data_IF_332702046597
#
_entry.id   IF_332702046597
#
_cell.length_a   1.000
_cell.length_b   1.000
_cell.length_c   1.000
_cell.angle_alpha   90.00
_cell.angle_beta   90.00
_cell.angle_gamma   90.00
#
_symmetry.space_group_name_H-M   'P 1'
#
loop_
_entity.id
_entity.type
_entity.pdbx_description
1 polymer ?
#
# COMPACT_ATOMS: atom_id res chain seq x y z
N UNK A 1 -19.39 -7.32 -7.29
CA UNK A 1 -18.87 -8.51 -8.71
C UNK A 1 -19.15 -7.91 -9.71
N UNK A 2 -17.33 -7.53 -10.39
CA UNK A 2 -17.28 -6.90 -11.40
C UNK A 2 -17.96 -7.74 -12.50
N UNK A 3 -18.44 -6.82 -14.08
CA UNK A 3 -19.19 -7.21 -14.58
C UNK A 3 -17.88 -6.94 -16.02
N UNK A 4 -18.25 -7.87 -17.35
CA UNK A 4 -17.54 -7.52 -18.21
C UNK A 4 -17.58 -6.13 -18.93
N UNK A 5 -18.93 -5.49 -18.56
CA UNK A 5 -19.12 -4.44 -19.52
C UNK A 5 -18.10 -3.21 -18.33
N UNK A 6 -17.99 -3.21 -17.15
CA UNK A 6 -17.48 -2.36 -16.05
C UNK A 6 -16.43 -2.61 -16.46
N UNK A 7 -15.59 -3.19 -16.41
CA UNK A 7 -14.18 -3.72 -16.71
C UNK A 7 -13.66 -3.04 -17.84
N UNK A 8 -14.67 -3.60 -19.07
CA UNK A 8 -14.17 -2.67 -19.91
C UNK A 8 -14.49 -1.42 -20.58
N UNK A 9 -14.80 -0.53 -20.04
CA UNK A 9 -15.15 0.75 -20.13
C UNK A 9 -14.95 1.12 -19.06
N UNK A 10 -15.01 0.83 -17.63
CA UNK A 10 -14.17 2.04 -16.19
C UNK A 10 -12.90 2.51 -16.94
N UNK A 11 -12.96 4.00 -16.44
CA UNK A 11 -11.32 4.10 -16.77
C UNK A 11 -11.27 4.67 -15.55
N UNK A 12 -9.74 3.47 -15.39
CA UNK A 12 -9.03 3.95 -13.78
C UNK A 12 -8.11 4.85 -13.56
N UNK A 13 -8.62 5.74 -14.62
CA UNK A 13 -8.06 7.48 -13.97
C UNK A 13 -7.81 8.30 -13.07
N UNK A 14 -9.53 7.88 -12.33
CA UNK A 14 -9.98 8.41 -11.10
C UNK A 14 -8.98 7.82 -9.93
N UNK A 15 -8.47 6.67 -9.99
CA UNK A 15 -8.24 5.56 -8.74
C UNK A 15 -7.04 5.92 -9.13
N UNK A 16 -5.93 5.96 -10.42
CA UNK A 16 -4.53 6.38 -10.13
C UNK A 16 -4.17 7.55 -9.32
N UNK A 17 -5.18 8.75 -10.04
CA UNK A 17 -4.97 10.02 -9.14
C UNK A 17 -5.81 9.79 -7.73
N UNK A 18 -6.35 9.46 -7.44
CA UNK A 18 -6.76 8.94 -6.07
C UNK A 18 -5.42 8.65 -5.32
N UNK A 19 -5.02 7.18 -5.34
CA UNK A 19 -3.77 6.91 -5.02
C UNK A 19 -2.53 7.28 -5.00
N UNK A 20 -2.07 8.42 -6.46
CA UNK A 20 -0.91 9.20 -6.18
C UNK A 20 -1.61 10.14 -5.27
N UNK A 21 -2.71 10.50 -4.98
CA UNK A 21 -3.23 11.76 -3.92
C UNK A 21 -2.58 11.26 -2.80
N UNK A 22 -2.78 10.34 -2.21
CA UNK A 22 -2.54 9.57 -1.08
C UNK A 22 -0.69 9.50 -1.03
N UNK A 23 -0.14 8.79 -2.17
CA UNK A 23 1.26 8.49 -2.40
C UNK A 23 1.96 10.25 -1.86
N UNK A 24 1.15 11.47 -2.60
CA UNK A 24 2.34 12.85 -2.37
C UNK A 24 1.86 13.35 -1.20
N UNK A 25 0.60 13.01 -0.42
CA UNK A 25 0.32 12.96 1.36
C UNK A 25 1.47 12.60 2.18
N UNK A 26 1.54 11.22 2.07
CA UNK A 26 2.30 11.07 2.92
C UNK A 26 3.78 11.02 2.68
N UNK A 27 4.13 11.37 1.25
CA UNK A 27 5.62 11.32 0.81
C UNK A 27 6.41 12.92 1.73
N UNK A 28 5.03 13.81 1.83
CA UNK A 28 5.21 15.41 2.06
C UNK A 28 5.20 15.33 3.72
N UNK A 29 5.21 14.58 4.26
CA UNK A 29 4.31 14.69 5.92
C UNK A 29 5.22 15.08 6.36
N UNK A 30 5.39 16.29 6.97
CA UNK A 30 6.24 16.63 7.33
C UNK A 30 5.72 17.34 9.43
N UNK A 31 4.00 17.17 9.44
CA UNK A 31 3.34 17.23 10.80
C UNK A 31 3.94 16.89 12.13
N UNK A 32 4.61 15.55 12.10
CA UNK A 32 5.39 15.50 13.56
C UNK A 32 6.39 15.70 13.54
N UNK A 33 7.62 15.85 12.52
CA UNK A 33 8.40 17.03 12.77
C UNK A 33 8.31 17.94 13.06
N UNK A 34 7.18 18.93 12.03
CA UNK A 34 6.88 20.14 12.57
C UNK A 34 5.85 20.28 14.20
N UNK A 35 5.43 19.75 14.72
CA UNK A 35 4.87 19.36 15.72
C UNK A 35 6.53 19.34 16.81
N UNK A 36 6.68 18.24 16.69
CA UNK A 36 8.53 18.04 17.41
C UNK A 36 9.08 19.73 17.75
N UNK A 37 9.62 20.34 16.37
CA UNK A 37 10.82 21.58 16.22
C UNK A 37 9.86 22.43 16.63
N UNK A 38 8.70 22.81 16.30
CA UNK A 38 7.57 24.05 16.43
C UNK A 38 7.30 24.49 17.92
N UNK A 39 6.41 23.02 18.14
CA UNK A 39 5.56 23.08 19.59
C UNK A 39 6.56 22.47 20.41
N UNK A 40 6.95 21.09 20.59
CA UNK A 40 7.51 20.82 21.90
C UNK A 40 8.65 21.06 21.80
N UNK A 41 9.72 21.56 21.18
CA UNK A 41 10.66 22.34 21.24
C UNK A 41 10.72 23.31 22.33
N UNK A 42 9.87 24.40 22.08
CA UNK A 42 9.30 25.57 22.25
C UNK A 42 9.16 24.92 24.24
N UNK A 43 8.09 24.11 23.81
CA UNK A 43 7.35 24.45 25.09
C UNK A 43 8.52 22.88 26.62
N UNK A 44 9.55 22.91 25.89
CA UNK A 44 10.52 22.58 26.79
C UNK A 44 11.60 23.13 27.20
N UNK A 45 12.10 24.11 26.32
CA UNK A 45 12.84 25.11 26.08
C UNK A 45 12.20 26.22 27.46
N UNK A 46 11.27 26.51 27.40
CA UNK A 46 10.54 27.57 28.18
C UNK A 46 10.36 27.14 29.68
N UNK A 47 10.86 26.02 30.43
CA UNK A 47 10.93 25.71 31.32
C UNK A 47 9.33 25.71 32.20
N UNK A 48 8.45 25.56 31.79
CA UNK A 48 7.18 25.45 32.30
C UNK A 48 7.10 24.39 32.94
N UNK A 49 6.31 24.59 34.32
CA UNK A 49 5.91 23.15 35.16
C UNK A 49 4.98 23.54 35.95
N UNK A 50 4.29 22.49 36.54
CA UNK A 50 2.93 22.53 37.21
C UNK A 50 2.05 21.81 36.64
N UNK A 51 0.69 21.78 37.20
CA UNK A 51 -0.07 20.41 37.00
C UNK A 51 -0.61 20.76 35.23
N UNK A 52 -0.57 22.24 34.73
CA UNK A 52 -1.05 23.14 33.40
C UNK A 52 -0.11 22.56 32.48
N UNK A 53 1.18 22.01 33.09
CA UNK A 53 2.17 21.88 32.28
C UNK A 53 1.99 20.09 31.96
N UNK A 54 2.07 19.56 32.70
CA UNK A 54 1.87 18.18 32.57
C UNK A 54 0.05 17.82 31.65
N UNK A 55 -0.63 18.60 31.91
CA UNK A 55 -2.08 18.25 31.58
C UNK A 55 -1.77 18.54 29.85
N UNK A 56 -1.27 19.93 29.50
CA UNK A 56 -0.78 19.84 28.50
C UNK A 56 0.66 19.25 27.25
N UNK A 57 1.33 18.64 28.54
CA UNK A 57 2.17 17.75 27.58
C UNK A 57 1.96 16.23 27.06
N UNK A 58 0.79 15.35 28.26
CA UNK A 58 -0.34 14.45 27.78
C UNK A 58 -0.97 14.90 26.46
N UNK A 59 -2.04 16.12 26.62
CA UNK A 59 -2.58 16.46 25.22
C UNK A 59 -1.69 16.63 24.15
N UNK A 60 -0.73 16.95 24.33
CA UNK A 60 0.17 17.22 22.63
C UNK A 60 0.96 15.87 22.76
N UNK A 61 1.23 14.89 23.48
CA UNK A 61 1.44 13.51 23.53
C UNK A 61 0.33 12.72 22.21
N UNK A 62 -0.84 12.58 22.99
CA UNK A 62 -2.01 12.31 22.74
C UNK A 62 -2.14 12.84 20.90
N UNK A 63 -2.04 14.14 20.86
CA UNK A 63 -1.84 14.69 19.08
C UNK A 63 -1.15 13.97 18.47
N UNK A 64 -0.21 14.16 19.09
CA UNK A 64 1.31 13.23 18.61
C UNK A 64 0.85 12.08 17.34
N UNK A 65 0.43 10.89 18.36
CA UNK A 65 0.11 9.67 18.31
C UNK A 65 -0.91 9.58 17.27
N UNK A 66 -2.54 10.27 17.19
CA UNK A 66 -3.05 10.66 16.47
C UNK A 66 -2.31 11.09 15.06
N UNK A 67 -1.37 12.24 14.81
CA UNK A 67 -0.81 12.33 13.61
C UNK A 67 0.29 11.44 12.73
N UNK A 68 0.65 10.32 14.08
CA UNK A 68 1.76 9.27 13.60
C UNK A 68 0.62 8.10 13.00
N UNK A 69 -0.88 7.94 13.79
CA UNK A 69 -1.33 7.30 13.10
C UNK A 69 -2.04 7.84 11.68
N UNK A 70 -2.44 8.80 11.41
CA UNK A 70 -2.99 9.06 10.46
C UNK A 70 -1.92 9.17 9.58
N UNK A 71 -0.42 9.34 9.05
CA UNK A 71 0.03 8.75 8.61
C UNK A 71 0.22 7.62 8.11
N UNK A 72 0.37 6.52 9.37
CA UNK A 72 0.14 5.46 8.79
C UNK A 72 -0.77 4.81 8.02
N UNK A 73 -2.34 5.27 8.73
CA UNK A 73 -3.51 5.17 7.98
C UNK A 73 -3.48 5.58 6.13
N UNK A 74 -3.30 6.55 6.29
CA UNK A 74 -3.09 7.06 5.04
C UNK A 74 -1.62 6.51 3.69
N UNK A 75 -0.52 6.20 4.30
CA UNK A 75 -0.15 4.87 3.77
C UNK A 75 -0.31 4.44 3.40
N UNK A 76 -1.09 3.58 4.22
CA UNK A 76 -1.97 1.76 3.66
C UNK A 76 -2.77 2.25 2.86
N UNK A 77 -3.66 2.94 2.92
CA UNK A 77 -4.86 3.11 1.79
C UNK A 77 -3.90 3.93 0.67
N UNK A 78 -3.20 4.52 0.51
CA UNK A 78 -2.20 4.78 -0.30
C UNK A 78 -1.75 3.27 -1.06
N UNK A 79 -0.99 2.50 -1.11
CA UNK A 79 -0.57 1.10 -1.08
C UNK A 79 -2.00 0.40 -1.84
N UNK A 80 -3.15 0.33 -0.83
CA UNK A 80 -4.19 -0.77 -1.23
C UNK A 80 -4.81 -0.31 -2.36
N UNK A 81 -4.82 1.45 -2.84
CA UNK A 81 -5.47 1.88 -3.79
C UNK A 81 -4.37 1.62 -5.10
N UNK A 82 -3.09 1.38 -4.84
CA UNK A 82 -2.17 1.76 -5.77
C UNK A 82 -2.14 0.16 -6.08
N UNK A 83 -2.16 -0.88 -5.45
CA UNK A 83 -2.51 -2.43 -6.24
C UNK A 83 -3.48 -2.41 -6.34
N UNK A 84 -4.42 -2.14 -5.96
CA UNK A 84 -5.72 -2.27 -6.93
C UNK A 84 -6.01 -1.76 -8.16
N UNK A 85 -5.70 -0.29 -8.09
CA UNK A 85 -5.38 0.27 -9.37
C UNK A 85 -4.77 -0.68 -10.62
N UNK A 86 -3.30 -1.27 -10.16
CA UNK A 86 -2.72 -2.24 -11.04
C UNK A 86 -3.47 -3.37 -11.30
N UNK A 87 -4.02 -3.79 -10.59
CA UNK A 87 -4.38 -5.09 -10.91
C UNK A 87 -5.99 -4.75 -11.92
N UNK A 88 -6.56 -3.83 -11.48
CA UNK A 88 -7.56 -3.36 -12.50
C UNK A 88 -7.13 -3.56 -14.00
N UNK A 89 -5.78 -2.60 -14.02
CA UNK A 89 -5.28 -1.95 -15.28
C UNK A 89 -4.36 -3.77 -16.19
N UNK A 90 -4.21 -4.41 -14.73
CA UNK A 90 -3.80 -6.02 -15.28
C UNK A 90 -4.97 -6.24 -16.60
N UNK A 91 -6.10 -6.86 -15.29
CA UNK A 91 -6.99 -7.57 -15.91
C UNK A 91 -7.75 -6.05 -17.03
N UNK A 92 -7.75 -5.23 -17.14
CA UNK A 92 -8.30 -3.83 -18.34
C UNK A 92 -7.60 -4.61 -19.64
N UNK A 93 -6.01 -5.11 -19.47
CA UNK A 93 -5.14 -5.05 -20.70
C UNK A 93 -5.44 -6.68 -20.97
N UNK A 94 -5.72 -7.76 -20.30
CA UNK A 94 -5.86 -9.08 -20.26
C UNK A 94 -6.97 -9.14 -21.17
N UNK A 95 -8.33 -8.93 -21.21
CA UNK A 95 -9.78 -8.37 -21.67
C UNK A 95 -9.58 -7.71 -23.04
N UNK A 96 -9.16 -6.93 -23.15
CA UNK A 96 -8.40 -6.31 -24.34
C UNK A 96 -7.45 -7.58 -25.20
N UNK A 97 -6.67 -7.86 -24.90
CA UNK A 97 -5.72 -8.72 -25.89
C UNK A 97 -6.75 -9.81 -25.76
N UNK A 98 -7.99 -10.25 -25.07
CA UNK A 98 -8.55 -11.85 -25.28
C UNK A 98 -9.57 -11.15 -26.55
N UNK A 99 -9.99 -9.83 -26.49
CA UNK A 99 -11.10 -9.23 -27.61
C UNK A 99 -10.42 -8.90 -28.80
N UNK A 100 -9.35 -8.86 -28.89
CA UNK A 100 -8.45 -8.58 -29.81
C UNK A 100 -8.16 -10.03 -31.26
N UNK A 101 -7.79 -10.88 -29.99
CA UNK A 101 -7.83 -12.28 -30.79
C UNK A 101 -9.20 -12.85 -30.90
N UNK A 102 -10.16 -12.85 -30.38
CA UNK A 102 -11.82 -12.93 -31.00
C UNK A 102 -11.69 -11.97 -32.20
N UNK A 103 -11.44 -11.13 -32.43
CA UNK A 103 -11.56 -10.45 -33.49
C UNK A 103 -11.04 -10.98 -34.87
N UNK A 104 -9.27 -11.34 -34.19
CA UNK A 104 -8.74 -11.92 -35.39
C UNK A 104 -9.16 -13.51 -35.96
N UNK A 105 -9.91 -13.60 -35.05
CA UNK A 105 -10.67 -15.02 -35.59
C UNK A 105 -12.38 -14.77 -35.67
N UNK A 106 -12.11 -13.79 -36.17
CA UNK A 106 -13.69 -13.35 -37.00
C UNK A 106 -15.11 -13.74 -35.83
N UNK A 107 -14.72 -13.71 -34.63
CA UNK A 107 -15.72 -13.57 -33.26
C UNK A 107 -15.96 -12.51 -33.03
N UNK A 108 -17.40 -12.44 -32.49
CA UNK A 108 -17.58 -11.26 -31.68
C UNK A 108 -18.17 -11.26 -30.61
N UNK A 109 -18.14 -10.37 -29.84
CA UNK A 109 -18.20 -10.17 -28.19
C UNK A 109 -19.00 -9.18 -27.97
N UNK A 110 -20.51 -9.37 -27.34
CA UNK A 110 -21.58 -8.44 -27.19
C UNK A 110 -20.96 -7.47 -25.66
N UNK A 111 -21.46 -6.21 -25.54
CA UNK A 111 -21.31 -5.94 -24.08
C UNK A 111 -21.39 -6.58 -23.04
N UNK A 112 -22.21 -7.57 -23.10
CA UNK A 112 -22.27 -8.43 -21.29
C UNK A 112 -21.42 -9.55 -21.65
N UNK A 113 -19.95 -9.54 -22.26
CA UNK A 113 -19.37 -10.68 -22.76
C UNK A 113 -19.49 -12.05 -23.37
N UNK A 114 -20.94 -11.97 -23.82
CA UNK A 114 -21.31 -13.24 -24.58
C UNK A 114 -20.73 -13.18 -26.08
N UNK A 115 -19.98 -14.41 -26.56
CA UNK A 115 -19.25 -14.39 -27.42
C UNK A 115 -19.82 -15.11 -28.58
N UNK A 116 -20.27 -14.34 -29.75
CA UNK A 116 -21.24 -15.05 -30.59
C UNK A 116 -19.44 -15.42 -31.95
N UNK A 117 -19.81 -16.46 -32.13
CA UNK A 117 -18.61 -17.06 -33.59
C UNK A 117 -20.12 -17.94 -34.80
N UNK A 118 -19.78 -18.20 -35.62
CA UNK A 118 -20.25 -19.03 -36.84
C UNK A 118 -19.85 -20.15 -36.89
N UNK A 119 -20.75 -21.17 -36.52
CA UNK A 119 -20.29 -22.23 -36.03
C UNK A 119 -20.05 -23.13 -37.86
N UNK A 120 -18.46 -23.83 -37.66
CA UNK A 120 -18.57 -24.40 -38.93
C UNK A 120 -19.26 -25.45 -39.83
N UNK A 121 -19.72 -24.99 -40.47
CA UNK A 121 -20.94 -26.04 -41.37
C UNK A 121 -19.78 -26.69 -42.01
N UNK A 122 -20.22 -28.42 -41.88
CA UNK A 122 -19.62 -29.24 -42.55
C UNK A 122 -19.80 -30.78 -42.43
N UNK A 123 -20.01 -31.19 -43.46
CA UNK A 123 -19.89 -32.70 -43.34
C UNK A 123 -19.32 -33.97 -42.51
N UNK A 124 -19.60 -34.59 -42.80
CA UNK A 124 -18.48 -35.83 -41.12
C UNK A 124 -17.60 -36.85 -42.00
N UNK A 125 -17.02 -36.19 -42.99
CA UNK A 125 -16.14 -36.81 -43.97
C UNK A 125 -15.37 -35.83 -44.48
N UNK A 126 -14.91 -34.82 -43.61
CA UNK A 126 -14.04 -33.39 -44.53
C UNK A 126 -13.06 -33.44 -43.65
N UNK A 127 -11.82 -33.38 -44.44
CA UNK A 127 -10.55 -33.24 -44.36
C UNK A 127 -10.01 -32.00 -43.59
N UNK A 128 -10.85 -30.67 -43.47
CA UNK A 128 -11.00 -29.59 -42.90
C UNK A 128 -11.52 -29.88 -41.18
N UNK A 129 -11.85 -30.96 -40.87
CA UNK A 129 -12.44 -31.46 -39.33
C UNK A 129 -11.78 -30.82 -38.59
N UNK A 130 -10.23 -31.05 -38.76
CA UNK A 130 -8.88 -31.18 -37.57
C UNK A 130 -8.77 -29.69 -37.73
N UNK A 131 -8.75 -28.61 -38.98
CA UNK A 131 -8.44 -27.36 -38.62
C UNK A 131 -9.92 -26.82 -37.92
N UNK A 132 -11.18 -27.14 -38.28
CA UNK A 132 -12.56 -26.67 -37.69
C UNK A 132 -12.49 -26.81 -35.78
N UNK A 133 -12.02 -27.88 -34.99
CA UNK A 133 -11.52 -28.32 -34.27
C UNK A 133 -10.31 -27.74 -33.17
N UNK A 134 -9.52 -27.28 -34.21
CA UNK A 134 -7.97 -26.19 -33.48
C UNK A 134 -8.94 -24.85 -33.33
N UNK A 135 -9.86 -24.44 -34.36
CA UNK A 135 -10.85 -22.52 -34.08
C UNK A 135 -11.59 -22.72 -33.50
N UNK A 136 -12.26 -24.20 -32.65
CA UNK A 136 -13.14 -24.30 -31.92
C UNK A 136 -12.27 -24.18 -30.50
N UNK A 137 -11.33 -24.97 -29.95
CA UNK A 137 -10.12 -24.91 -29.19
C UNK A 137 -9.77 -23.68 -28.59
N UNK A 138 -9.35 -22.36 -30.10
CA UNK A 138 -8.68 -21.30 -29.77
C UNK A 138 -10.00 -20.14 -29.50
N UNK A 139 -11.06 -20.48 -29.74
CA UNK A 139 -12.09 -19.82 -29.35
C UNK A 139 -12.37 -20.04 -27.95
N UNK A 140 -12.40 -21.24 -27.60
CA UNK A 140 -12.68 -21.59 -26.39
C UNK A 140 -11.80 -20.90 -25.50
N UNK A 141 -10.52 -20.60 -25.74
CA UNK A 141 -8.97 -20.06 -24.93
C UNK A 141 -9.58 -18.55 -24.44
N UNK A 142 -10.09 -17.94 -25.71
CA UNK A 142 -9.89 -17.12 -25.45
C UNK A 142 -10.95 -16.31 -24.79
N UNK A 143 -12.18 -17.02 -25.02
CA UNK A 143 -13.55 -16.59 -24.34
C UNK A 143 -12.83 -17.14 -22.47
N UNK A 144 -12.10 -17.97 -22.12
CA UNK A 144 -11.51 -18.33 -20.60
C UNK A 144 -10.31 -17.34 -20.29
N UNK A 145 -9.98 -17.04 -21.13
CA UNK A 145 -9.22 -15.89 -20.73
C UNK A 145 -9.85 -14.54 -20.73
N UNK A 146 -10.54 -14.23 -21.50
CA UNK A 146 -11.92 -12.83 -21.17
C UNK A 146 -12.77 -13.06 -19.39
N UNK A 147 -12.74 -14.44 -18.92
CA UNK A 147 -13.39 -14.70 -18.01
C UNK A 147 -12.67 -14.77 -17.18
N UNK A 148 -11.18 -15.21 -16.69
CA UNK A 148 -9.78 -14.92 -15.71
C UNK A 148 -9.63 -13.86 -15.89
N UNK A 149 -10.12 -12.25 -16.81
CA UNK A 149 -9.42 -11.13 -16.52
C UNK A 149 -10.55 -10.79 -15.84
N UNK A 150 -12.05 -10.60 -15.49
CA UNK A 150 -13.14 -10.65 -15.13
C UNK A 150 -13.24 -11.17 -13.28
N UNK A 151 -12.87 -12.57 -13.23
CA UNK A 151 -12.20 -12.71 -12.09
C UNK A 151 -11.30 -11.96 -11.45
N UNK A 152 -10.57 -11.93 -12.12
CA UNK A 152 -8.83 -11.30 -11.36
C UNK A 152 -9.84 -9.56 -10.91
N UNK A 153 -10.19 -9.05 -11.63
CA UNK A 153 -11.02 -7.63 -11.54
C UNK A 153 -12.32 -7.83 -10.02
N UNK A 154 -12.54 -9.10 -10.08
CA UNK A 154 -13.40 -9.08 -9.02
C UNK A 154 -12.84 -9.76 -7.79
N UNK A 155 -11.47 -10.12 -8.13
CA UNK A 155 -10.60 -10.19 -6.91
C UNK A 155 -10.06 -9.49 -6.42
N UNK A 156 -9.20 -8.28 -6.82
CA UNK A 156 -8.73 -7.39 -7.04
C UNK A 156 -10.05 -6.43 -6.11
N UNK A 157 -11.27 -6.34 -6.41
CA UNK A 157 -12.34 -5.64 -5.67
C UNK A 157 -13.10 -6.22 -4.11
N UNK A 158 -12.90 -7.45 -3.89
CA UNK A 158 -12.78 -8.05 -2.79
C UNK A 158 -11.45 -7.43 -2.10
N UNK A 159 -10.59 -7.64 -2.49
CA UNK A 159 -9.10 -7.28 -1.88
C UNK A 159 -9.15 -5.82 -1.73
N UNK A 160 -9.27 -4.95 -2.21
CA UNK A 160 -9.23 -3.33 -1.82
C UNK A 160 -10.20 -3.23 -1.25
N UNK A 161 -11.64 -3.84 -1.02
CA UNK A 161 -12.49 -3.63 0.09
C UNK A 161 -12.23 -3.97 1.50
N UNK A 162 -11.52 -5.21 1.14
CA UNK A 162 -11.20 -5.90 2.58
C UNK A 162 -9.79 -4.95 3.33
N UNK A 163 -8.61 -4.44 2.58
CA UNK A 163 -7.58 -3.71 2.34
C UNK A 163 -8.21 -2.47 3.56
N UNK A 164 -9.04 -1.50 2.71
CA UNK A 164 -9.46 -0.80 2.90
C UNK A 164 -10.12 -0.57 4.41
N UNK A 165 -11.41 -1.49 4.51
CA UNK A 165 -11.92 -1.80 5.70
C UNK A 165 -11.00 -2.16 7.15
N UNK A 166 -9.72 -2.98 6.72
CA UNK A 166 -9.03 -3.09 7.69
C UNK A 166 -7.81 -1.79 8.38
N UNK A 167 -7.27 -1.22 6.99
CA UNK A 167 -6.51 -0.17 7.08
C UNK A 167 -7.22 1.09 8.30
N UNK A 168 -8.76 1.14 7.77
CA UNK A 168 -9.05 2.52 8.43
C UNK A 168 -9.77 1.92 10.10
N UNK A 169 -10.02 0.48 9.99
CA UNK A 169 -10.63 -0.09 11.38
C UNK A 169 -12.01 0.47 11.32
N UNK A 170 -12.61 0.65 12.77
CA UNK A 170 -13.86 0.59 12.94
C UNK A 170 -13.66 1.73 13.96
N UNK A 171 -12.70 2.63 14.46
CA UNK A 171 -12.93 3.66 15.25
C UNK A 171 -13.03 4.96 14.18
N UNK A 172 -13.99 5.34 14.99
CA UNK A 172 -14.52 7.03 13.91
C UNK A 172 -14.01 8.32 14.64
N UNK A 173 -13.51 8.00 15.75
CA UNK A 173 -12.96 9.09 17.00
C UNK A 173 -11.12 9.25 16.63
N UNK A 174 -10.80 8.52 16.32
CA UNK A 174 -9.12 8.02 16.12
C UNK A 174 -8.81 7.49 14.92
N UNK A 175 -7.38 7.53 14.37
CA UNK A 175 -7.06 6.74 13.44
C UNK A 175 -6.34 5.86 13.63
N UNK A 176 -6.21 4.76 12.64
CA UNK A 176 -5.58 3.74 12.84
C UNK A 176 -4.04 3.42 13.38
N UNK A 177 -3.66 3.30 13.95
CA UNK A 177 -2.09 4.08 14.03
C UNK A 177 -1.44 2.22 13.94
N UNK A 178 -1.61 1.26 13.49
CA UNK A 178 -1.48 0.02 12.92
C UNK A 178 -2.13 -0.63 11.84
N UNK A 179 -2.28 0.50 10.91
CA UNK A 179 -3.04 -0.71 9.39
C UNK A 179 -1.87 -1.58 8.99
N UNK A 180 -2.40 -2.40 8.27
CA UNK A 180 -1.58 -3.46 7.83
C UNK A 180 -1.10 -3.46 6.22
N UNK A 181 -1.02 -2.31 5.58
CA UNK A 181 -0.91 -1.79 4.36
C UNK A 181 0.70 -0.92 4.81
N UNK A 182 1.20 -0.33 3.50
CA UNK A 182 2.00 1.03 3.78
C UNK A 182 3.08 0.64 2.61
N UNK A 183 3.54 2.30 2.62
CA UNK A 183 4.59 2.25 1.56
C UNK A 183 5.48 2.38 1.78
N UNK A 184 6.40 0.87 1.49
CA UNK A 184 7.69 0.43 2.15
C UNK A 184 8.79 1.63 1.98
N UNK A 185 8.85 2.48 0.94
CA UNK A 185 9.89 3.45 1.07
C UNK A 185 9.96 4.45 1.56
N UNK A 186 8.61 4.66 2.25
CA UNK A 186 8.08 5.78 2.80
C UNK A 186 8.31 5.42 4.41
N UNK A 187 7.86 4.05 4.61
CA UNK A 187 7.99 3.53 5.99
C UNK A 187 9.44 3.33 6.91
N UNK A 188 10.09 3.06 5.60
CA UNK A 188 11.94 3.04 5.83
C UNK A 188 12.50 4.67 6.27
N UNK A 189 12.14 5.64 5.46
CA UNK A 189 12.11 6.42 6.12
C UNK A 189 12.09 6.73 7.35
N UNK A 190 10.37 7.04 8.07
CA UNK A 190 10.20 7.03 8.90
C UNK A 190 10.73 6.05 9.94
N UNK A 191 11.32 5.01 9.99
CA UNK A 191 12.07 4.01 10.55
C UNK A 191 13.32 5.04 10.44
N UNK A 192 14.35 5.32 9.94
CA UNK A 192 15.33 5.99 9.53
C UNK A 192 15.68 6.97 10.34
N UNK A 193 14.15 7.93 10.35
CA UNK A 193 13.97 9.29 10.93
C UNK A 193 13.76 8.68 12.90
N UNK A 194 13.21 7.77 12.52
CA UNK A 194 12.96 7.32 14.01
C UNK A 194 14.25 7.12 14.82
N UNK A 195 15.22 6.15 14.20
CA UNK A 195 16.66 5.69 14.50
C UNK A 195 18.06 6.97 14.67
N UNK A 196 17.55 7.48 14.00
CA UNK A 196 18.63 8.98 14.17
C UNK A 196 17.94 9.66 15.38
N UNK A 197 17.07 9.49 15.77
CA UNK A 197 17.19 10.22 17.01
C UNK A 197 17.68 9.89 17.92
N UNK A 198 18.16 8.73 17.97
CA UNK A 198 18.70 7.95 19.15
C UNK A 198 18.64 8.01 20.62
N UNK A 199 19.40 8.70 21.06
CA UNK A 199 19.32 8.94 22.54
C UNK A 199 18.52 9.76 23.16
N UNK A 200 17.33 10.29 21.82
CA UNK A 200 16.39 11.46 22.23
C UNK A 200 15.28 10.10 22.27
N UNK A 201 15.01 9.44 21.54
CA UNK A 201 13.66 8.53 21.08
C UNK A 201 13.05 8.22 22.45
N UNK A 202 12.11 8.24 22.89
CA UNK A 202 11.07 8.17 23.59
C UNK A 202 10.65 6.95 23.72
N UNK A 203 10.07 6.15 24.23
CA UNK A 203 9.87 4.41 24.31
C UNK A 203 8.88 3.96 23.73
N UNK A 204 7.45 4.80 23.38
CA UNK A 204 6.59 4.70 22.51
C UNK A 204 7.67 4.49 20.92
N UNK A 205 8.32 5.88 20.49
CA UNK A 205 8.96 5.83 19.46
C UNK A 205 10.11 4.83 18.87
N UNK A 206 10.88 3.95 19.98
CA UNK A 206 11.54 2.90 20.10
C UNK A 206 10.50 1.52 19.86
N UNK A 207 9.02 1.33 20.34
CA UNK A 207 8.30 0.53 19.82
C UNK A 207 7.89 0.59 18.80
N UNK A 208 7.64 1.98 18.43
CA UNK A 208 7.03 1.74 17.49
C UNK A 208 8.62 1.90 15.90
N UNK A 209 9.46 2.10 16.09
CA UNK A 209 10.92 1.56 15.24
C UNK A 209 11.11 -0.41 15.30
N UNK A 210 10.54 -0.76 16.69
CA UNK A 210 10.56 -2.47 16.59
C UNK A 210 9.67 -2.47 15.86
N UNK A 211 8.63 -1.79 15.72
CA UNK A 211 6.96 -2.77 15.10
C UNK A 211 7.51 -2.62 13.30
N UNK A 212 7.79 -1.41 13.07
CA UNK A 212 8.23 -1.46 11.65
C UNK A 212 9.30 -1.79 10.95
N UNK A 213 10.48 -2.36 12.27
CA UNK A 213 11.60 -3.39 11.60
C UNK A 213 10.84 -4.60 11.73
N UNK A 214 9.96 -5.26 12.54
CA UNK A 214 9.71 -6.65 12.61
C UNK A 214 8.40 -6.48 11.16
N UNK A 215 7.69 -5.79 10.74
CA UNK A 215 6.99 -6.21 9.96
C UNK A 215 7.44 -6.14 8.32
N UNK A 216 8.47 -5.32 8.22
CA UNK A 216 8.87 -5.02 7.15
C UNK A 216 10.70 -6.13 6.84
N UNK A 217 10.60 -7.08 7.86
CA UNK A 217 12.18 -8.04 8.00
C UNK A 217 12.51 -8.63 6.80
N UNK A 218 11.31 -9.09 6.01
CA UNK A 218 11.83 -9.88 4.62
C UNK A 218 11.32 -8.72 3.57
N UNK A 219 11.05 -7.54 3.24
CA UNK A 219 11.37 -6.13 2.21
C UNK A 219 11.97 -5.90 1.72
N UNK A 220 12.35 -6.45 0.71
CA UNK A 220 13.62 -5.85 -0.01
C UNK A 220 13.79 -4.16 -0.55
N UNK A 221 12.28 -3.57 -0.57
CA UNK A 221 12.07 -1.85 -1.01
C UNK A 221 12.55 -1.34 0.40
N UNK A 222 11.84 -1.91 1.58
CA UNK A 222 12.12 -1.00 2.61
C UNK A 222 13.43 -1.33 3.16
N UNK A 223 14.26 -2.49 3.07
CA UNK A 223 15.27 -2.28 3.56
C UNK A 223 16.34 -1.96 2.77
N UNK A 224 16.41 -1.94 1.34
CA UNK A 224 16.73 -1.03 0.46
C UNK A 224 16.92 0.55 0.53
N UNK A 225 15.60 1.17 0.79
CA UNK A 225 15.18 2.70 1.47
C UNK A 225 15.80 2.99 2.85
N UNK A 226 15.75 1.88 3.88
CA UNK A 226 15.94 1.96 4.78
C UNK A 226 17.99 2.38 4.98
N UNK A 227 18.78 0.97 4.76
CA UNK A 227 19.88 1.31 4.62
C UNK A 227 20.68 2.42 3.73
N UNK A 228 20.12 2.90 3.04
CA UNK A 228 20.45 3.98 1.69
C UNK A 228 20.26 5.35 2.62
N UNK A 229 19.07 5.62 3.10
CA UNK A 229 18.60 6.25 3.79
C UNK A 229 19.60 6.63 4.72
N UNK A 230 20.05 5.87 5.91
CA UNK A 230 20.98 6.06 6.65
C UNK A 230 22.69 6.10 6.40
N UNK A 231 22.69 4.92 5.50
CA UNK A 231 23.94 5.39 5.00
C UNK A 231 24.70 4.05 6.06
N UNK A 232 25.94 3.47 5.90
CA UNK A 232 27.01 2.77 6.41
C UNK A 232 27.37 3.33 7.76
N UNK A 233 27.89 4.37 7.77
CA UNK A 233 28.59 5.04 9.04
C UNK A 233 27.25 5.56 9.82
N UNK A 234 26.28 6.28 9.24
CA UNK A 234 25.03 6.23 9.93
C UNK A 234 24.30 5.73 10.85
N UNK A 235 24.44 4.33 10.55
CA UNK A 235 23.22 3.80 10.97
C UNK A 235 24.30 3.07 11.92
N UNK A 236 25.21 2.90 12.29
CA UNK A 236 26.22 2.15 13.08
C UNK A 236 26.77 3.43 14.14
N UNK A 237 26.37 4.22 13.89
CA UNK A 237 26.54 5.53 14.64
C UNK A 237 25.75 5.92 15.70
N UNK A 238 24.05 5.81 14.97
CA UNK A 238 22.87 5.94 15.76
C UNK A 238 22.53 4.89 16.35
N UNK A 239 22.98 3.32 15.58
CA UNK A 239 22.63 2.21 16.36
C UNK A 239 22.83 2.15 17.84
N UNK A 240 24.72 2.79 17.90
CA UNK A 240 25.58 2.95 18.99
C UNK A 240 25.03 3.85 20.13
N UNK A 241 24.23 4.83 19.44
CA UNK A 241 23.55 6.11 20.08
C UNK A 241 22.39 5.41 21.05
N UNK A 242 21.50 4.68 19.93
CA UNK A 242 20.60 3.94 20.77
C UNK A 242 20.51 3.01 21.81
N UNK A 243 21.59 2.20 22.12
CA UNK A 243 22.44 1.64 22.66
C UNK A 243 22.72 2.41 24.18
N UNK A 244 23.13 3.31 23.93
CA UNK A 244 23.44 4.25 25.05
C UNK A 244 22.38 5.14 25.61
N UNK A 245 20.90 4.61 25.35
CA UNK A 245 19.75 5.28 25.68
C UNK A 245 19.45 5.44 26.83
N UNK A 246 18.63 6.07 27.67
CA UNK A 246 18.36 7.00 28.73
C UNK A 246 18.20 5.73 30.20
N UNK A 247 17.98 4.37 29.58
CA UNK A 247 18.14 3.26 30.42
C UNK A 247 19.28 2.83 30.97
N UNK A 248 20.77 3.32 30.37
CA UNK A 248 21.98 2.92 30.75
C UNK A 248 22.32 4.27 31.69
N UNK A 249 21.49 5.72 31.19
CA UNK A 249 22.42 6.82 32.24
C UNK A 249 21.17 7.20 33.59
N UNK A 250 20.46 5.62 33.63
CA UNK A 250 19.89 5.96 35.15
C UNK A 250 20.52 5.20 36.07
N UNK A 251 21.23 4.42 35.63
CA UNK A 251 22.27 3.59 36.29
C UNK A 251 23.95 2.65 35.67
N UNK A 252 24.65 4.21 36.28
CA UNK A 252 26.02 4.02 36.33
C UNK A 252 26.36 3.20 37.75
N UNK A 253 27.21 2.46 36.98
CA UNK A 253 28.31 2.84 36.39
C UNK A 253 29.39 1.38 35.39
N UNK A 254 28.86 0.88 34.91
CA UNK A 254 29.33 -0.31 34.00
C UNK A 254 28.41 -0.64 32.82
N UNK A 255 27.93 0.57 32.10
CA UNK A 255 28.26 0.42 30.56
C UNK A 255 29.52 1.74 30.45
#
# INVERSE_FOLDING_TARGET
MVTFYELHTTNLAALDALASAFERLVRRWDLGESLDSGVLATLRGANWRGDAASSAATAITGIRTQLDGAFDEAGALAAALRDAHTEFLGAQQDLARALQGAADHAMTVDGDGTVHWAAPQGDPGDPQATARAKSAKQNADLVNQAIAAVARATEADKALVTALAADTGSNTGAFNSSPLGGISEVEAQKAADLMRLGDKATDAQLAQLDALLQAHGTDPRFASAFYTSLGPEGFLKDLGRLDQGPSCRARAPDC
#
